data_IF_208004724376
#
_entry.id   IF_208004724376
#
_cell.length_a   1.000
_cell.length_b   1.000
_cell.length_c   1.000
_cell.angle_alpha   90.00
_cell.angle_beta   90.00
_cell.angle_gamma   90.00
#
_symmetry.space_group_name_H-M   'P 1'
#
loop_
_entity.id
_entity.type
_entity.pdbx_description
1 polymer ?
#
# COMPACT_ATOMS: atom_id res chain seq x y z
N UNK A 1 1.27 -6.60 7.66
CA UNK A 1 0.48 -7.56 6.63
C UNK A 1 0.80 -7.91 5.61
N UNK A 2 0.35 -8.74 4.60
CA UNK A 2 0.44 -9.23 3.69
C UNK A 2 0.16 -8.69 1.97
N UNK A 3 1.61 -8.67 1.54
CA UNK A 3 2.26 -8.73 -0.18
C UNK A 3 1.51 -9.74 -0.92
N UNK A 4 1.28 -9.26 -1.90
CA UNK A 4 0.59 -10.59 -2.72
C UNK A 4 1.80 -10.03 -4.41
N UNK A 5 1.90 -11.29 -4.60
CA UNK A 5 3.08 -11.47 -5.23
C UNK A 5 1.99 -11.87 -6.67
N UNK A 6 2.66 -11.58 -7.98
CA UNK A 6 1.77 -11.78 -9.05
C UNK A 6 2.06 -13.51 -9.70
N UNK A 7 2.87 -13.62 -8.71
CA UNK A 7 3.45 -15.13 -9.51
C UNK A 7 3.93 -15.78 -7.58
N UNK A 8 3.68 -16.97 -8.12
CA UNK A 8 3.87 -17.97 -6.69
C UNK A 8 5.36 -18.22 -5.98
N UNK A 9 6.40 -17.63 -7.02
CA UNK A 9 7.77 -17.58 -6.54
C UNK A 9 8.37 -16.93 -5.53
N UNK A 10 7.46 -15.93 -5.23
CA UNK A 10 7.98 -15.16 -3.98
C UNK A 10 6.85 -15.04 -3.20
N UNK A 11 7.29 -14.84 -1.90
CA UNK A 11 6.15 -15.02 -0.16
C UNK A 11 7.08 -13.17 0.12
N UNK A 12 6.00 -12.69 0.15
CA UNK A 12 6.46 -11.19 0.56
C UNK A 12 5.79 -10.92 1.87
N UNK A 13 6.13 -9.67 2.59
CA UNK A 13 5.83 -9.12 3.86
C UNK A 13 5.74 -7.90 3.76
N UNK A 14 4.76 -7.03 4.25
CA UNK A 14 4.51 -5.76 4.24
C UNK A 14 4.39 -4.66 5.58
N UNK A 15 5.43 -4.23 5.79
CA UNK A 15 5.16 -3.21 7.09
C UNK A 15 4.76 -1.63 7.07
N UNK A 16 4.21 -0.91 7.50
CA UNK A 16 3.49 0.15 6.89
C UNK A 16 3.27 1.49 8.10
N UNK A 17 3.56 2.10 8.37
CA UNK A 17 3.70 2.43 9.12
C UNK A 17 3.33 4.05 8.81
N UNK A 18 2.25 4.55 9.18
CA UNK A 18 0.97 5.88 8.74
C UNK A 18 1.38 7.27 9.67
N UNK A 19 1.58 8.18 8.90
CA UNK A 19 1.27 9.58 8.86
C UNK A 19 -0.15 9.61 9.57
N UNK A 20 -0.55 9.44 11.40
CA UNK A 20 -1.73 8.98 11.92
C UNK A 20 -2.70 10.78 12.21
N UNK A 21 -2.34 11.48 11.42
CA UNK A 21 -2.42 12.68 10.93
C UNK A 21 -3.03 13.35 10.04
N UNK A 22 -3.92 14.61 9.57
CA UNK A 22 -4.33 14.72 8.56
C UNK A 22 -3.95 14.74 7.18
N UNK A 23 -2.98 14.19 7.20
CA UNK A 23 -2.32 14.37 5.66
C UNK A 23 -2.96 13.05 4.77
N UNK A 24 -3.70 11.98 5.64
CA UNK A 24 -4.44 10.97 4.59
C UNK A 24 -5.63 11.50 4.40
N UNK A 25 -6.36 12.26 5.43
CA UNK A 25 -7.56 12.98 5.14
C UNK A 25 -7.00 14.33 4.14
N UNK A 26 -6.13 15.01 4.13
CA UNK A 26 -5.57 15.91 3.00
C UNK A 26 -5.26 15.71 1.78
N UNK A 27 -4.47 14.40 1.84
CA UNK A 27 -4.54 13.48 0.38
C UNK A 27 -5.82 13.48 -0.02
N UNK A 28 -6.48 12.21 0.13
CA UNK A 28 -7.93 12.32 -0.09
C UNK A 28 -8.73 13.52 -0.62
N UNK A 29 -8.74 14.72 -0.21
CA UNK A 29 -9.19 15.77 -0.45
C UNK A 29 -8.40 16.14 -1.56
N UNK A 30 -7.15 16.05 -1.43
CA UNK A 30 -6.88 16.90 -2.48
C UNK A 30 -6.87 15.68 -3.99
N UNK A 31 -7.17 14.44 -4.06
CA UNK A 31 -7.86 13.81 -5.05
C UNK A 31 -9.25 13.60 -4.87
N UNK A 32 -9.84 14.74 -4.38
CA UNK A 32 -11.06 14.68 -4.80
C UNK A 32 -11.99 13.68 -4.28
N UNK A 33 -11.86 13.27 -2.60
CA UNK A 33 -12.46 11.82 -2.52
C UNK A 33 -14.07 12.24 -2.11
N UNK A 34 -14.88 12.24 -1.63
CA UNK A 34 -15.97 13.03 -1.18
C UNK A 34 -15.92 12.09 -0.04
N UNK A 35 -15.71 12.62 1.32
CA UNK A 35 -15.33 11.72 2.35
C UNK A 35 -16.52 12.15 3.41
N UNK A 36 -17.67 12.50 2.94
CA UNK A 36 -18.88 12.53 3.65
C UNK A 36 -19.68 11.28 3.48
N UNK A 37 -19.48 10.40 2.10
CA UNK A 37 -19.66 9.73 1.16
C UNK A 37 -18.89 8.40 1.57
N UNK A 38 -17.56 8.63 1.33
CA UNK A 38 -16.93 7.42 1.09
C UNK A 38 -15.63 7.55 2.67
N UNK A 39 -15.42 6.30 3.27
CA UNK A 39 -15.05 6.37 4.37
C UNK A 39 -13.82 5.40 3.95
N UNK A 40 -12.67 6.06 4.13
CA UNK A 40 -11.43 4.91 3.23
C UNK A 40 -10.92 3.88 4.87
N UNK A 41 -10.50 2.64 4.77
CA UNK A 41 -10.44 1.85 5.41
C UNK A 41 -9.27 1.30 5.13
N UNK A 42 -8.27 1.17 4.12
CA UNK A 42 -7.10 0.27 3.18
C UNK A 42 -6.94 1.31 2.04
N UNK A 43 -6.09 1.00 1.31
CA UNK A 43 -5.54 0.94 0.21
C UNK A 43 -4.58 -0.01 -0.84
N UNK A 44 -4.38 -0.27 -1.78
CA UNK A 44 -3.63 -1.01 -2.70
C UNK A 44 -2.64 -0.31 -3.78
N UNK A 45 -1.52 -0.64 -3.70
CA UNK A 45 -0.47 -0.43 -4.46
C UNK A 45 0.31 -1.78 -4.84
N UNK A 46 0.12 -0.76 -6.52
CA UNK A 46 0.32 -2.16 -7.60
C UNK A 46 1.07 -1.67 -8.52
N UNK A 47 2.57 -2.28 -8.63
CA UNK A 47 3.92 -1.94 -9.83
C UNK A 47 3.96 -2.96 -10.60
N UNK A 48 3.91 -2.74 -11.94
CA UNK A 48 4.06 -3.05 -13.20
C UNK A 48 4.71 -2.85 -14.23
N UNK A 49 5.79 -2.88 -14.22
CA UNK A 49 7.01 -2.77 -15.45
C UNK A 49 6.90 -0.96 -15.49
N UNK A 50 7.14 -0.49 -13.96
CA UNK A 50 7.48 1.30 -14.08
C UNK A 50 5.81 1.46 -14.25
N UNK A 51 4.84 0.81 -14.29
CA UNK A 51 3.25 1.51 -14.24
C UNK A 51 2.86 1.07 -13.03
N UNK A 52 2.43 2.28 -12.26
CA UNK A 52 1.43 2.24 -11.08
C UNK A 52 0.23 2.23 -11.07
N UNK A 53 -0.53 1.39 -10.40
CA UNK A 53 -1.89 1.32 -10.16
C UNK A 53 -2.20 1.48 -8.59
N UNK A 54 -2.95 2.57 -8.30
CA UNK A 54 -3.30 2.54 -7.14
C UNK A 54 -4.48 3.06 -6.51
N UNK A 55 -4.81 2.59 -5.33
CA UNK A 55 -6.50 2.79 -5.30
C UNK A 55 -6.62 2.86 -3.48
N UNK A 56 -7.43 3.64 -2.89
CA UNK A 56 -8.17 3.58 -2.12
C UNK A 56 -9.05 2.48 -1.51
N UNK A 57 -9.07 1.82 -0.83
CA UNK A 57 -10.49 0.93 -0.43
C UNK A 57 -11.29 1.71 0.61
N UNK A 58 -12.44 2.12 0.51
CA UNK A 58 -13.22 2.68 1.40
C UNK A 58 -14.27 2.01 1.32
N UNK A 59 -15.33 2.35 2.53
CA UNK A 59 -16.45 2.05 2.85
C UNK A 59 -17.65 3.00 2.28
N UNK A 60 -18.73 2.60 1.59
CA UNK A 60 -19.55 3.50 1.18
C UNK A 60 -20.94 3.96 1.96
N UNK A 61 -20.57 4.69 2.66
CA UNK A 61 -21.67 5.00 3.95
C UNK A 61 -22.89 5.68 3.58
N UNK A 62 -23.28 5.87 2.28
CA UNK A 62 -24.64 5.50 1.91
C UNK A 62 -25.16 4.43 1.41
N UNK A 63 -24.64 3.59 1.85
CA UNK A 63 -25.04 1.91 1.08
C UNK A 63 -25.97 1.22 2.26
N UNK A 64 -26.96 0.70 2.60
CA UNK A 64 -27.50 -0.12 3.79
C UNK A 64 -26.72 -1.03 4.08
N UNK A 65 -26.18 -1.87 3.14
CA UNK A 65 -24.71 -2.70 3.51
C UNK A 65 -23.31 -2.72 3.38
N UNK A 66 -22.55 -2.61 4.25
CA UNK A 66 -21.35 -2.82 4.18
C UNK A 66 -20.54 -3.09 3.00
N UNK A 67 -20.05 -2.44 2.21
CA UNK A 67 -19.27 -3.06 0.93
C UNK A 67 -17.73 -2.09 0.98
N UNK A 68 -16.87 -2.40 0.37
CA UNK A 68 -15.57 -2.02 -0.02
C UNK A 68 -15.51 -1.56 -1.74
N UNK A 69 -15.24 0.00 -1.43
CA UNK A 69 -15.07 0.44 -2.79
C UNK A 69 -13.84 0.77 -2.79
N UNK A 70 -13.30 0.61 -4.75
CA UNK A 70 -12.02 0.74 -4.81
C UNK A 70 -12.09 2.36 -5.86
N UNK A 71 -11.23 3.35 -4.72
CA UNK A 71 -11.55 4.32 -5.49
C UNK A 71 -9.45 4.51 -6.31
N UNK A 72 -9.70 4.24 -7.44
CA UNK A 72 -8.95 4.56 -8.80
C UNK A 72 -8.35 6.03 -8.65
N UNK A 73 -6.75 6.11 -8.60
CA UNK A 73 -6.70 7.61 -9.16
C UNK A 73 -5.40 7.52 -9.38
N UNK A 74 -5.00 8.54 -10.74
CA UNK A 74 -3.68 8.61 -11.51
C UNK A 74 -3.22 9.56 -10.56
N UNK A 75 -2.21 8.69 -9.32
CA UNK A 75 -1.24 9.14 -8.59
C UNK A 75 0.13 10.03 -9.40
N UNK A 76 0.46 10.94 -9.79
CA UNK A 76 1.51 11.28 -10.57
C UNK A 76 2.16 12.68 -10.20
N UNK A 77 3.15 12.94 -9.45
CA UNK A 77 4.38 11.75 -9.17
C UNK A 77 3.70 11.06 -8.59
N UNK A 78 4.44 9.57 -8.28
CA UNK A 78 4.20 8.16 -7.44
C UNK A 78 4.69 8.37 -6.03
N UNK A 79 5.59 9.20 -5.92
CA UNK A 79 5.88 9.41 -4.25
C UNK A 79 4.85 10.53 -3.12
N UNK A 80 4.46 10.81 -4.56
CA UNK A 80 3.05 11.35 -3.29
C UNK A 80 2.21 10.84 -2.90
N UNK A 81 1.90 9.30 -3.35
CA UNK A 81 1.57 8.10 -2.42
C UNK A 81 2.36 7.91 -1.64
N UNK A 82 3.58 7.80 -1.61
CA UNK A 82 4.21 6.94 -0.58
C UNK A 82 4.93 8.25 0.72
N UNK A 83 4.42 9.46 0.22
CA UNK A 83 4.34 10.31 1.50
C UNK A 83 3.06 10.07 2.41
N UNK A 84 2.34 9.42 2.19
CA UNK A 84 1.38 8.82 3.31
C UNK A 84 1.57 7.81 4.17
N UNK A 85 3.00 7.38 3.65
CA UNK A 85 3.50 6.56 4.78
C UNK A 85 5.04 7.04 5.74
N UNK A 86 4.62 7.31 6.88
CA UNK A 86 5.88 7.39 7.91
C UNK A 86 7.04 6.27 7.55
N UNK A 87 6.96 5.13 7.18
CA UNK A 87 7.53 4.26 6.49
C UNK A 87 6.92 2.88 6.17
N UNK A 88 7.69 2.71 5.24
CA UNK A 88 7.09 1.63 3.75
C UNK A 88 8.11 0.69 3.86
N UNK A 89 7.80 -0.61 4.30
CA UNK A 89 8.78 -1.54 3.94
C UNK A 89 8.38 -2.97 3.10
N UNK A 90 8.64 -3.02 2.10
CA UNK A 90 8.07 -4.25 1.53
C UNK A 90 9.96 -5.32 1.25
N UNK A 91 9.24 -6.51 2.06
CA UNK A 91 10.43 -7.48 1.87
C UNK A 91 9.41 -8.42 1.17
N UNK A 92 10.31 -9.06 0.07
CA UNK A 92 10.20 -10.27 -0.64
C UNK A 92 11.41 -11.67 -0.74
N UNK A 93 11.20 -12.73 -0.43
CA UNK A 93 12.35 -13.79 -0.30
C UNK A 93 11.25 -14.85 -1.67
N UNK A 94 12.39 -15.52 -2.05
CA UNK A 94 11.96 -16.61 -3.17
C UNK A 94 11.55 -17.91 -2.31
N UNK A 95 10.13 -18.17 -2.87
CA UNK A 95 9.57 -19.26 -1.80
C UNK A 95 10.11 -20.79 -1.35
N UNK A 96 11.64 -20.38 -2.54
CA UNK A 96 12.26 -21.88 -2.23
C UNK A 96 13.39 -21.48 -0.94
N UNK A 97 13.48 -20.40 -0.64
CA UNK A 97 14.20 -20.18 0.52
C UNK A 97 13.45 -19.42 1.62
N UNK A 98 12.17 -20.34 1.92
CA UNK A 98 11.51 -20.09 2.68
C UNK A 98 11.39 -20.08 4.30
N UNK A 99 12.82 -21.07 4.67
CA UNK A 99 13.75 -21.26 5.66
C UNK A 99 14.33 -20.02 6.36
N UNK A 100 14.69 -18.97 5.29
CA UNK A 100 15.74 -17.36 5.52
C UNK A 100 14.07 -16.66 6.10
N UNK A 101 12.82 -16.96 5.72
CA UNK A 101 12.02 -15.66 5.86
C UNK A 101 12.10 -15.21 7.89
N UNK A 102 12.66 -16.07 8.76
CA UNK A 102 12.59 -15.63 10.22
C UNK A 102 13.56 -15.73 10.49
N UNK A 103 14.99 -15.82 9.80
CA UNK A 103 16.46 -15.66 9.98
C UNK A 103 16.84 -14.11 9.85
N UNK A 104 17.12 -13.43 11.22
CA UNK A 104 17.63 -12.08 11.04
C UNK A 104 18.22 -11.48 9.81
N UNK A 105 18.49 -10.29 9.66
CA UNK A 105 19.94 -9.85 8.69
C UNK A 105 20.89 -9.07 9.62
N UNK A 106 21.54 -10.15 9.76
CA UNK A 106 22.82 -9.57 10.44
C UNK A 106 23.99 -8.32 9.77
N UNK A 107 24.04 -8.63 8.73
CA UNK A 107 24.63 -7.43 7.93
C UNK A 107 24.29 -6.88 6.51
N UNK A 108 24.60 -5.69 6.60
CA UNK A 108 24.17 -4.95 5.12
C UNK A 108 25.08 -4.28 4.12
N UNK A 109 25.21 -4.50 3.01
CA UNK A 109 26.28 -3.43 2.44
C UNK A 109 25.95 -2.80 1.26
N UNK A 110 26.10 -1.81 1.56
CA UNK A 110 26.01 -0.71 -0.10
C UNK A 110 26.95 -0.83 -1.01
N UNK A 111 26.55 -0.84 -1.68
CA UNK A 111 26.83 -1.15 -3.30
C UNK A 111 26.93 0.14 -4.22
N UNK A 112 28.32 0.15 -4.25
CA UNK A 112 28.31 1.73 -5.50
C UNK A 112 28.25 1.50 -6.83
#
# INVERSE_FOLDING_TARGET
MRAETQYEDFIGTVAADFNADDSFVEFCRAVDIDLNRYKPVGFRFHCSYGKFDTAIHCQDLHEAKPYLVELKFKCEPIEVFFHLFRALQVVAYDRTCGEYTELPIEKSFVLE
#
